data_IF_609122031739
#
_entry.id   IF_609122031739
#
_cell.length_a   1.000
_cell.length_b   1.000
_cell.length_c   1.000
_cell.angle_alpha   90.00
_cell.angle_beta   90.00
_cell.angle_gamma   90.00
#
_symmetry.space_group_name_H-M   'P 1'
#
loop_
_entity.id
_entity.type
_entity.pdbx_description
1 polymer ?
#
# COMPACT_ATOMS: atom_id res chain seq x y z
N UNK A 1 2.84 -4.75 8.55
CA UNK A 1 2.79 -5.37 7.88
C UNK A 1 3.80 -6.87 7.65
N UNK A 2 3.82 -7.90 7.45
CA UNK A 2 5.61 -8.82 7.35
C UNK A 2 6.06 -8.35 6.49
N UNK A 3 7.33 -7.99 6.82
CA UNK A 3 8.69 -7.00 6.28
C UNK A 3 9.32 -8.20 5.48
N UNK A 4 9.14 -9.43 5.46
CA UNK A 4 9.68 -10.56 5.19
C UNK A 4 9.11 -10.26 3.48
N UNK A 5 7.96 -10.64 3.39
CA UNK A 5 6.99 -10.72 2.55
C UNK A 5 6.75 -9.38 1.87
N UNK A 6 6.95 -8.39 2.17
CA UNK A 6 6.81 -6.92 1.64
C UNK A 6 8.03 -6.86 0.91
N UNK A 7 9.32 -6.87 1.42
CA UNK A 7 10.43 -6.54 0.75
C UNK A 7 10.29 -7.52 -0.75
N UNK A 8 9.70 -8.90 -0.24
CA UNK A 8 9.84 -9.62 -1.72
C UNK A 8 9.02 -9.37 -2.61
N UNK A 9 7.93 -8.50 -2.54
CA UNK A 9 6.71 -8.05 -3.22
C UNK A 9 7.58 -6.98 -3.82
N UNK A 10 8.01 -6.28 -2.72
CA UNK A 10 8.97 -4.58 -3.70
C UNK A 10 9.67 -5.58 -4.38
N UNK A 11 10.46 -6.33 -4.22
CA UNK A 11 11.55 -6.59 -5.62
C UNK A 11 10.77 -7.12 -7.03
N UNK A 12 9.62 -8.05 -6.50
CA UNK A 12 8.43 -8.62 -7.61
C UNK A 12 8.47 -7.31 -8.76
N UNK A 13 7.74 -6.12 -8.02
CA UNK A 13 7.38 -5.01 -8.29
C UNK A 13 8.79 -4.33 -8.96
N UNK A 14 9.01 -3.98 -8.20
CA UNK A 14 10.74 -3.32 -9.12
C UNK A 14 10.81 -3.89 -10.36
N UNK A 15 11.36 -5.35 -10.05
CA UNK A 15 11.88 -5.83 -11.53
C UNK A 15 10.84 -5.85 -12.66
N UNK A 16 9.16 -5.59 -12.59
CA UNK A 16 8.11 -5.41 -13.62
C UNK A 16 8.50 -4.26 -13.82
N UNK A 17 8.92 -3.27 -13.31
CA UNK A 17 9.11 -1.94 -13.88
C UNK A 17 10.44 -1.56 -14.23
N UNK A 18 11.51 -1.58 -13.82
CA UNK A 18 12.76 -1.78 -14.35
C UNK A 18 13.57 -2.45 -15.48
N UNK A 19 12.77 -3.29 -15.68
CA UNK A 19 13.25 -4.57 -16.66
C UNK A 19 15.04 -4.68 -16.16
N UNK A 20 15.95 -4.08 -17.24
CA UNK A 20 17.40 -4.08 -16.96
C UNK A 20 17.72 -2.69 -16.36
N UNK A 21 17.17 -2.23 -17.34
CA UNK A 21 17.61 -0.82 -16.60
C UNK A 21 17.07 0.46 -17.44
N UNK A 22 16.50 1.69 -16.58
CA UNK A 22 15.67 2.83 -16.67
C UNK A 22 16.75 3.84 -17.40
N UNK A 23 16.56 3.03 -18.97
CA UNK A 23 17.57 3.93 -19.72
C UNK A 23 17.24 5.86 -19.80
N UNK A 24 16.27 6.22 -19.74
CA UNK A 24 16.23 7.93 -19.35
C UNK A 24 16.81 8.27 -18.52
N UNK A 25 17.24 7.57 -17.30
CA UNK A 25 17.64 8.16 -15.99
C UNK A 25 19.11 8.12 -16.36
N UNK A 26 19.52 6.92 -16.76
CA UNK A 26 20.55 6.42 -17.56
C UNK A 26 21.64 7.58 -17.98
N UNK A 27 20.51 7.95 -19.16
CA UNK A 27 21.19 8.59 -20.11
C UNK A 27 21.65 10.03 -19.76
N UNK A 28 20.04 10.38 -19.17
CA UNK A 28 20.42 11.68 -18.61
C UNK A 28 21.12 12.66 -17.35
N UNK A 29 21.12 11.86 -16.36
CA UNK A 29 22.22 11.92 -15.26
C UNK A 29 23.50 11.11 -14.95
N UNK A 30 24.47 11.66 -14.66
CA UNK A 30 25.71 10.80 -14.07
C UNK A 30 25.48 10.45 -12.99
N UNK A 31 25.96 9.21 -12.98
CA UNK A 31 26.18 7.95 -11.87
C UNK A 31 25.95 8.35 -10.91
N UNK A 32 26.75 9.61 -10.40
CA UNK A 32 27.17 9.70 -8.85
C UNK A 32 26.10 11.36 -8.42
N UNK A 33 25.48 11.62 -9.48
CA UNK A 33 23.89 12.82 -9.48
C UNK A 33 23.44 12.75 -7.93
N UNK A 34 23.25 13.19 -6.97
CA UNK A 34 22.63 13.19 -5.78
C UNK A 34 21.76 14.17 -5.98
N UNK A 35 20.65 14.14 -4.99
CA UNK A 35 19.25 14.97 -4.97
C UNK A 35 18.42 14.83 -3.97
N UNK A 36 17.33 15.95 -4.86
CA UNK A 36 16.39 15.50 -3.17
C UNK A 36 15.00 15.50 -4.07
N UNK A 37 14.02 14.89 -3.56
CA UNK A 37 12.78 14.63 -3.80
C UNK A 37 12.14 14.63 -2.69
N UNK A 38 10.77 14.74 -3.14
CA UNK A 38 9.54 15.27 -2.08
C UNK A 38 8.09 14.36 -2.84
N UNK A 39 7.51 13.35 -1.60
CA UNK A 39 6.14 13.36 -2.27
C UNK A 39 4.89 14.55 -1.74
N UNK A 40 4.64 15.16 -2.20
CA UNK A 40 3.36 16.48 -1.85
C UNK A 40 2.15 15.66 -2.49
N UNK A 41 1.37 15.96 -1.44
CA UNK A 41 -0.26 15.17 -1.91
C UNK A 41 -0.88 15.72 -2.80
N UNK A 42 -1.81 15.75 -3.56
CA UNK A 42 -2.26 16.63 -4.50
C UNK A 42 -3.82 16.43 -4.08
N UNK A 43 -4.36 15.52 -3.14
CA UNK A 43 -5.81 14.89 -2.39
C UNK A 43 -5.30 15.29 -1.12
N UNK A 44 -6.38 15.34 -0.14
CA UNK A 44 -6.73 15.12 1.43
C UNK A 44 -7.05 13.70 1.13
N UNK A 45 -6.84 13.23 2.58
CA UNK A 45 -7.04 11.95 2.81
C UNK A 45 -6.33 11.16 3.96
N UNK A 46 -6.11 9.88 4.32
CA UNK A 46 -5.43 9.69 5.29
C UNK A 46 -4.39 8.35 4.82
N UNK A 47 -2.81 8.37 5.40
CA UNK A 47 -2.22 7.73 4.66
C UNK A 47 -1.74 6.09 4.93
N UNK A 48 -1.69 5.37 4.20
CA UNK A 48 -1.49 4.02 4.67
C UNK A 48 0.23 4.07 3.87
N UNK A 49 1.10 3.02 4.25
CA UNK A 49 1.84 2.13 3.73
C UNK A 49 3.28 3.02 3.58
N UNK A 50 3.54 3.67 4.50
CA UNK A 50 4.60 4.89 5.08
C UNK A 50 5.71 4.18 5.06
N UNK A 51 5.97 2.76 5.20
CA UNK A 51 6.65 2.09 5.42
C UNK A 51 7.71 1.44 3.85
N UNK A 52 6.95 1.36 3.41
CA UNK A 52 6.60 0.98 2.23
C UNK A 52 8.46 2.14 0.99
N UNK A 53 8.20 3.27 1.77
CA UNK A 53 8.84 4.03 1.08
C UNK A 53 10.64 3.80 1.50
N UNK A 54 10.76 3.56 2.98
CA UNK A 54 11.99 2.99 3.99
C UNK A 54 12.63 1.98 2.64
N UNK A 55 11.86 0.82 2.83
CA UNK A 55 11.83 -0.42 2.30
C UNK A 55 12.23 -0.66 1.17
N UNK A 56 11.34 0.34 -0.08
CA UNK A 56 11.47 0.34 -1.55
C UNK A 56 13.07 0.78 -1.68
N UNK A 57 13.13 2.05 -1.23
CA UNK A 57 14.52 2.73 -1.18
C UNK A 57 16.30 1.91 -0.70
N UNK A 58 15.73 1.36 0.19
CA UNK A 58 16.62 -0.27 1.19
C UNK A 58 16.87 -0.89 0.07
N UNK A 59 15.99 -0.86 -0.92
CA UNK A 59 15.96 -2.48 -1.89
C UNK A 59 17.36 -1.88 -2.74
N UNK A 60 16.82 -0.50 -3.66
CA UNK A 60 17.10 -0.07 -4.88
C UNK A 60 18.27 0.76 -4.39
N UNK A 61 19.07 1.52 -3.23
CA UNK A 61 20.13 2.14 -2.84
C UNK A 61 19.76 2.56 -0.99
N UNK A 62 20.71 1.62 -1.02
CA UNK A 62 20.81 1.51 1.30
C UNK A 62 21.42 2.94 1.55
N UNK A 63 21.46 4.19 0.83
CA UNK A 63 22.25 5.26 0.54
C UNK A 63 21.53 6.37 0.78
N UNK A 64 20.06 6.08 0.03
CA UNK A 64 18.95 6.74 0.32
C UNK A 64 18.13 7.26 1.54
N UNK A 65 18.64 8.19 2.36
CA UNK A 65 17.43 9.33 3.31
C UNK A 65 16.52 9.05 2.88
N UNK A 66 15.63 8.20 3.36
CA UNK A 66 14.33 8.70 3.75
C UNK A 66 13.29 9.00 4.66
N UNK A 67 12.87 10.40 4.80
CA UNK A 67 12.23 10.91 5.92
C UNK A 67 10.97 11.27 5.60
N UNK A 68 10.03 10.33 6.61
CA UNK A 68 8.40 10.50 6.36
C UNK A 68 8.07 11.04 8.54
N UNK A 69 7.64 12.31 7.93
CA UNK A 69 6.88 12.77 9.36
C UNK A 69 5.61 12.74 9.50
N UNK A 70 4.67 11.77 8.67
CA UNK A 70 3.60 11.43 9.16
C UNK A 70 3.47 9.77 9.05
N UNK A 71 2.39 9.42 10.08
CA UNK A 71 2.45 8.05 10.37
C UNK A 71 0.93 7.60 9.72
N UNK A 72 0.97 6.09 9.37
CA UNK A 72 -0.26 5.71 8.95
C UNK A 72 -1.57 5.49 9.87
N UNK A 73 -2.21 5.53 9.19
CA UNK A 73 -3.79 6.12 10.26
C UNK A 73 -3.58 7.48 9.80
N UNK A 74 -3.38 8.57 9.82
CA UNK A 74 -3.05 10.49 10.28
C UNK A 74 -3.39 10.54 9.02
N UNK A 75 -4.52 11.73 8.63
CA UNK A 75 -5.10 12.77 8.46
C UNK A 75 -3.94 13.62 7.14
N UNK A 76 -3.91 13.72 6.14
CA UNK A 76 -3.37 14.69 5.30
C UNK A 76 -3.76 15.75 4.61
N UNK A 77 -3.54 17.09 4.29
CA UNK A 77 -4.57 17.56 3.55
C UNK A 77 -3.70 17.63 2.30
N UNK A 78 -3.99 18.09 0.53
CA UNK A 78 -4.04 18.77 -0.41
C UNK A 78 -2.61 19.87 -0.08
N UNK A 79 -1.25 19.46 -0.63
CA UNK A 79 -0.59 20.14 -0.40
C UNK A 79 0.41 19.83 0.69
N UNK A 80 0.54 19.02 1.45
CA UNK A 80 1.45 18.45 2.65
C UNK A 80 2.27 17.62 1.69
N UNK A 81 3.52 17.91 2.64
CA UNK A 81 5.17 16.89 2.29
C UNK A 81 4.30 15.98 3.29
N UNK A 82 4.33 14.68 2.35
CA UNK A 82 3.83 13.44 3.09
C UNK A 82 5.66 12.95 3.21
N UNK A 83 6.70 12.55 2.30
CA UNK A 83 7.89 11.78 2.65
C UNK A 83 8.96 13.23 1.72
N UNK A 84 10.16 12.60 2.60
CA UNK A 84 11.35 12.90 1.67
C UNK A 84 12.29 12.84 1.59
N UNK A 85 13.36 12.52 0.45
CA UNK A 85 14.08 11.55 -0.22
C UNK A 85 15.47 12.58 -0.27
N UNK A 86 16.13 12.14 -0.21
CA UNK A 86 17.71 12.45 -0.37
C UNK A 86 18.94 11.38 -1.01
N UNK A 87 19.42 11.69 -1.93
CA UNK A 87 20.22 10.08 -2.43
C UNK A 87 20.89 10.19 -4.01
N UNK A 88 21.23 9.14 -5.01
CA UNK A 88 21.25 9.12 -5.91
C UNK A 88 19.78 9.04 -6.65
N UNK A 89 19.97 10.48 -7.59
CA UNK A 89 19.32 10.77 -8.94
C UNK A 89 18.40 9.42 -9.32
N UNK A 90 19.49 8.73 -10.00
CA UNK A 90 18.85 7.72 -10.94
C UNK A 90 18.03 6.88 -9.83
N UNK A 91 18.36 6.16 -8.54
CA UNK A 91 17.76 5.76 -8.24
C UNK A 91 16.32 6.10 -7.40
N UNK A 92 16.41 7.23 -6.54
CA UNK A 92 15.43 8.14 -6.69
C UNK A 92 14.13 8.10 -7.66
N UNK A 93 14.46 8.34 -9.06
CA UNK A 93 13.91 8.06 -10.48
C UNK A 93 12.48 6.74 -10.32
N UNK A 94 14.19 6.29 -10.41
CA UNK A 94 13.74 3.88 -10.10
C UNK A 94 12.69 3.65 -9.27
N UNK A 95 12.43 4.56 -8.26
CA UNK A 95 11.52 4.01 -7.25
C UNK A 95 10.24 4.43 -7.43
N UNK A 96 9.83 5.71 -8.07
CA UNK A 96 9.11 6.60 -8.16
C UNK A 96 8.24 6.20 -8.33
N UNK A 97 7.81 5.36 -9.39
CA UNK A 97 6.24 4.66 -10.45
C UNK A 97 5.70 3.90 -9.41
N UNK A 98 6.60 2.67 -8.66
CA UNK A 98 6.27 1.71 -8.43
C UNK A 98 5.71 2.48 -6.59
N UNK A 99 6.81 2.93 -6.34
CA UNK A 99 6.56 3.31 -4.34
C UNK A 99 5.10 3.86 -4.48
N UNK A 100 5.03 4.94 -5.81
CA UNK A 100 4.14 5.91 -5.26
C UNK A 100 2.74 5.39 -5.80
N UNK A 101 2.07 4.18 -6.78
CA UNK A 101 1.37 3.35 -7.26
C UNK A 101 0.79 2.87 -5.75
N UNK A 102 1.91 2.18 -5.26
CA UNK A 102 1.30 1.46 -3.83
C UNK A 102 0.12 2.31 -2.63
N UNK A 103 1.60 3.21 -2.27
CA UNK A 103 0.90 4.53 -1.34
C UNK A 103 -0.15 4.97 -1.63
N UNK A 104 -0.36 5.64 -2.96
CA UNK A 104 -1.83 6.01 -3.53
C UNK A 104 -3.02 5.18 -3.25
N UNK A 105 -2.84 3.64 -4.03
CA UNK A 105 -3.75 2.54 -3.48
C UNK A 105 -3.71 2.27 -1.68
N UNK A 106 -2.83 2.23 -1.42
CA UNK A 106 -3.12 2.06 0.13
C UNK A 106 -3.66 3.27 1.12
N UNK A 107 -3.67 4.46 0.36
CA UNK A 107 -4.25 5.59 1.04
C UNK A 107 -5.57 5.87 0.58
N UNK A 108 -5.69 5.68 -0.59
CA UNK A 108 -7.28 5.34 -1.30
C UNK A 108 -7.82 4.67 -0.20
N UNK A 109 -7.41 3.58 -0.24
CA UNK A 109 -8.48 2.03 0.59
C UNK A 109 -8.60 3.05 2.16
N UNK A 110 -7.24 3.29 2.90
CA UNK A 110 -7.25 3.54 4.18
C UNK A 110 -8.41 5.25 4.27
N UNK A 111 -8.62 5.90 2.89
CA UNK A 111 -9.47 7.52 3.11
C UNK A 111 -11.03 6.70 2.67
N UNK A 112 -11.26 5.60 2.43
CA UNK A 112 -12.53 5.65 1.56
C UNK A 112 -13.35 4.18 2.98
N UNK A 113 -12.19 3.68 3.49
CA UNK A 113 -12.24 2.75 5.18
C UNK A 113 -12.99 4.10 6.10
N UNK A 114 -12.05 5.12 5.96
CA UNK A 114 -12.53 5.95 7.56
C UNK A 114 -13.51 6.72 7.06
N UNK A 115 -14.22 6.78 5.32
CA UNK A 115 -15.06 7.64 5.38
C UNK A 115 -16.29 6.91 5.74
N UNK A 116 -16.12 5.46 5.63
CA UNK A 116 -17.17 4.84 5.52
C UNK A 116 -17.60 4.62 7.01
N UNK A 117 -16.51 4.64 7.87
CA UNK A 117 -17.00 4.69 9.09
C UNK A 117 -17.29 6.26 9.87
N UNK A 118 -16.97 7.14 9.17
CA UNK A 118 -17.81 8.07 9.37
C UNK A 118 -19.38 8.57 9.30
N UNK A 119 -19.81 8.18 8.00
CA UNK A 119 -20.84 7.86 7.59
C UNK A 119 -21.50 6.67 8.36
N UNK A 120 -21.07 6.03 9.18
CA UNK A 120 -21.63 4.71 9.98
C UNK A 120 -21.88 5.68 11.46
N UNK A 121 -21.13 6.13 12.08
CA UNK A 121 -21.35 6.98 13.12
C UNK A 121 -21.79 6.31 14.21
N UNK A 122 -21.26 4.95 14.20
CA UNK A 122 -21.74 4.25 15.09
C UNK A 122 -20.88 3.27 15.19
N UNK A 123 -19.87 3.93 16.84
CA UNK A 123 -18.93 2.56 17.61
C UNK A 123 -18.69 1.13 18.12
N UNK A 124 -20.57 0.91 18.00
CA UNK A 124 -20.81 -0.38 18.43
C UNK A 124 -20.63 -1.58 17.56
N UNK A 125 -20.85 -0.84 15.72
CA UNK A 125 -20.81 -1.55 14.45
C UNK A 125 -19.04 -1.23 13.73
N UNK A 126 -18.75 -2.62 13.89
CA UNK A 126 -17.16 -2.49 13.02
C UNK A 126 -17.30 -2.68 11.53
N UNK A 127 -16.78 -1.61 10.59
CA UNK A 127 -16.74 -1.66 9.27
C UNK A 127 -15.56 -3.07 8.74
N UNK A 128 -15.72 -4.18 8.18
CA UNK A 128 -14.84 -5.50 7.97
C UNK A 128 -15.03 -5.65 6.57
N UNK A 129 -13.61 -5.63 6.35
CA UNK A 129 -13.39 -5.62 4.87
C UNK A 129 -13.25 -7.40 4.15
N UNK A 130 -13.11 -7.61 3.25
CA UNK A 130 -13.10 -9.17 3.05
C UNK A 130 -12.08 -9.48 2.06
N UNK A 131 -12.01 -11.05 1.26
CA UNK A 131 -11.39 -11.52 0.69
C UNK A 131 -11.57 -11.09 -1.29
N UNK A 132 -12.25 -10.20 -1.23
CA UNK A 132 -12.44 -9.05 -2.80
C UNK A 132 -11.42 -8.29 -2.73
N UNK A 133 -10.25 -8.67 -2.80
CA UNK A 133 -8.99 -8.16 -2.82
C UNK A 133 -8.15 -8.39 -4.38
N UNK A 134 -7.50 -7.08 -4.89
CA UNK A 134 -6.95 -7.77 -5.71
C UNK A 134 -5.72 -8.36 -5.68
N UNK A 135 -5.38 -9.77 -6.96
CA UNK A 135 -4.91 -10.81 -6.19
C UNK A 135 -2.94 -9.83 -6.04
N UNK A 136 -1.97 -10.79 -5.20
CA UNK A 136 -0.86 -10.69 -4.78
C UNK A 136 -0.88 -9.03 -4.06
N UNK A 137 -1.98 -8.36 -4.02
CA UNK A 137 -1.83 -7.04 -2.99
C UNK A 137 -2.73 -6.98 -2.13
N UNK A 138 -3.01 -8.28 -1.40
CA UNK A 138 -4.37 -8.32 0.08
C UNK A 138 -3.43 -8.05 0.83
N UNK A 139 -1.78 -8.19 1.64
CA UNK A 139 -1.24 -8.03 2.30
C UNK A 139 -1.93 -6.20 2.72
N UNK A 140 -1.37 -5.74 1.19
CA UNK A 140 -1.42 -4.04 1.51
C UNK A 140 -2.66 -3.61 1.55
N UNK A 141 -4.06 -4.10 0.65
CA UNK A 141 -5.07 -3.80 1.01
C UNK A 141 -5.62 -3.95 2.64
N UNK A 142 -5.32 -4.99 3.22
CA UNK A 142 -6.31 -5.20 4.41
C UNK A 142 -4.95 -4.62 5.77
N UNK A 143 -4.19 -4.30 5.27
CA UNK A 143 -3.38 -3.05 5.89
C UNK A 143 -3.47 -1.63 6.20
N UNK A 144 -4.36 -1.33 5.13
CA UNK A 144 -5.15 0.04 3.91
C UNK A 144 -6.09 0.22 4.61
N UNK A 145 -6.98 -1.15 5.10
CA UNK A 145 -8.57 -0.99 5.81
C UNK A 145 -7.76 -0.70 7.40
N UNK A 146 -6.36 -1.40 8.06
CA UNK A 146 -6.58 -0.80 9.75
C UNK A 146 -6.33 0.20 9.54
N UNK A 147 -5.70 1.42 8.49
CA UNK A 147 -4.89 2.46 8.51
C UNK A 147 -5.96 3.26 8.64
N UNK A 148 -7.08 2.97 8.30
CA UNK A 148 -8.34 3.95 8.30
C UNK A 148 -9.44 3.77 8.74
N UNK A 149 -9.14 2.72 10.25
CA UNK A 149 -9.98 2.11 11.45
C UNK A 149 -10.95 1.45 11.24
N UNK A 150 -10.82 0.39 9.45
CA UNK A 150 -11.56 -0.68 9.75
C UNK A 150 -10.86 -1.86 10.16
N UNK A 151 -11.83 -3.10 10.02
CA UNK A 151 -11.49 -4.21 10.49
C UNK A 151 -11.37 -5.45 9.75
N UNK A 152 -10.23 -6.06 10.05
CA UNK A 152 -10.11 -7.37 9.00
C UNK A 152 -10.90 -8.75 9.04
N UNK A 153 -11.58 -9.18 8.31
CA UNK A 153 -12.21 -10.47 8.22
C UNK A 153 -10.38 -11.46 8.17
N UNK A 154 -11.12 -12.66 8.15
CA UNK A 154 -10.28 -13.73 7.60
C UNK A 154 -9.54 -13.14 6.36
N UNK A 155 -8.17 -13.65 6.37
CA UNK A 155 -7.16 -13.24 4.90
C UNK A 155 -6.80 -14.20 4.41
N UNK A 156 -7.14 -15.59 4.39
CA UNK A 156 -7.30 -16.66 3.61
C UNK A 156 -8.73 -17.54 3.87
N UNK A 157 -8.77 -18.53 3.29
CA UNK A 157 -9.09 -19.83 3.19
C UNK A 157 -8.97 -20.73 4.47
N UNK A 158 -7.85 -20.89 4.80
CA UNK A 158 -7.28 -21.38 5.79
C UNK A 158 -7.76 -20.92 7.41
N UNK A 159 -7.86 -19.75 7.72
CA UNK A 159 -8.24 -18.48 9.03
C UNK A 159 -9.24 -18.84 9.50
N UNK A 160 -10.95 -19.42 8.62
CA UNK A 160 -11.98 -19.68 9.38
C UNK A 160 -12.56 -20.59 8.50
N UNK A 161 -13.36 -21.34 9.15
CA UNK A 161 -14.73 -22.07 8.14
C UNK A 161 -15.66 -21.07 8.00
N UNK A 162 -16.00 -20.50 6.54
CA UNK A 162 -17.41 -20.27 6.35
C UNK A 162 -17.91 -20.75 5.77
N UNK A 163 -19.14 -21.21 5.99
CA UNK A 163 -20.37 -22.15 5.28
C UNK A 163 -20.86 -20.81 4.40
N UNK A 164 -21.70 -21.23 3.15
CA UNK A 164 -21.84 -20.70 2.76
C UNK A 164 -22.98 -21.61 1.43
N UNK A 165 -24.08 -20.74 1.15
CA UNK A 165 -24.92 -21.70 -0.12
C UNK A 165 -23.64 -22.92 -0.61
N UNK A 166 -22.91 -22.38 -1.48
CA UNK A 166 -22.20 -23.39 -2.25
C UNK A 166 -22.25 -24.59 -1.62
N UNK A 167 -21.58 -24.77 -0.33
CA UNK A 167 -21.36 -25.65 0.53
C UNK A 167 -22.95 -26.41 1.24
N UNK A 168 -23.73 -25.69 1.42
CA UNK A 168 -24.91 -26.19 1.86
C UNK A 168 -25.28 -27.43 0.46
N UNK A 169 -25.50 -26.46 -0.75
CA UNK A 169 -26.05 -27.30 -1.74
C UNK A 169 -25.04 -28.47 -2.40
N UNK A 170 -24.05 -28.38 -2.07
CA UNK A 170 -23.10 -29.57 -1.84
C UNK A 170 -22.87 -30.58 -0.79
N UNK A 171 -23.44 -30.07 0.12
CA UNK A 171 -23.96 -31.36 1.14
C UNK A 171 -25.18 -31.85 0.85
N UNK A 172 -26.15 -31.44 -0.36
CA UNK A 172 -27.71 -32.27 -0.15
C UNK A 172 -28.85 -31.16 0.50
N UNK A 173 -28.54 -30.10 1.20
CA UNK A 173 -29.34 -29.51 1.72
C UNK A 173 -30.14 -28.02 0.56
N UNK A 174 -31.02 -28.40 0.20
CA UNK A 174 -31.59 -27.24 -0.50
C UNK A 174 -31.98 -26.44 0.49
N UNK A 175 -31.15 -24.89 -0.10
CA UNK A 175 -31.83 -23.85 0.71
C UNK A 175 -32.74 -23.34 0.10
N UNK A 176 -34.05 -23.44 0.27
CA UNK A 176 -35.33 -22.74 -0.50
C UNK A 176 -34.79 -21.17 -0.70
N UNK A 177 -34.53 -20.48 -1.69
CA UNK A 177 -35.07 -19.15 -2.35
C UNK A 177 -35.84 -18.50 -2.06
#
# INVERSE_FOLDING_TARGET
MNTILLKEKLQQFFNEDLGEIDITSESSFPSDRKGKAYIKAKESGVISGTSLLKYGYEILDPNIKVTVPIKDGEEFKKGDVVAEFEGNVRNLLAGERVLLNLLQRMSGIATMTNKAIGLLDDSKIRICDTRKTTPGLRMFEKYAVRCGGGFNHRRSLSDAVLLKENHLVACGEFVKQ
#
